data_IF_833002173582
#
_entry.id   IF_833002173582
#
_cell.length_a   1.000
_cell.length_b   1.000
_cell.length_c   1.000
_cell.angle_alpha   90.00
_cell.angle_beta   90.00
_cell.angle_gamma   90.00
#
_symmetry.space_group_name_H-M   'P 1'
#
loop_
_entity.id
_entity.type
_entity.pdbx_description
1 polymer ?
#
# COMPACT_ATOMS: atom_id res chain seq x y z
N UNK A 1 61.10 -4.47 -2.88
CA UNK A 1 62.15 -5.34 -4.10
C UNK A 1 61.20 -5.31 -4.85
N UNK A 2 60.68 -4.12 -5.64
CA UNK A 2 60.67 -4.36 -6.88
C UNK A 2 61.68 -4.90 -8.32
N UNK A 3 60.86 -5.50 -8.84
CA UNK A 3 61.85 -6.12 -10.12
C UNK A 3 61.07 -6.95 -10.72
N UNK A 4 61.03 -6.39 -12.41
CA UNK A 4 60.37 -7.20 -13.18
C UNK A 4 58.89 -7.25 -13.56
N UNK A 5 58.63 -6.41 -13.73
CA UNK A 5 57.59 -6.20 -15.15
C UNK A 5 58.48 -6.85 -16.43
N UNK A 6 57.45 -7.12 -17.16
CA UNK A 6 57.47 -7.78 -18.55
C UNK A 6 58.61 -8.81 -18.93
N UNK A 7 58.24 -10.05 -19.32
CA UNK A 7 58.35 -11.08 -20.46
C UNK A 7 57.13 -11.89 -20.93
N UNK A 8 57.14 -11.52 -21.60
CA UNK A 8 56.54 -12.23 -23.40
C UNK A 8 55.42 -13.15 -22.73
N UNK A 9 54.60 -12.50 -23.88
CA UNK A 9 53.13 -13.18 -24.50
C UNK A 9 52.82 -14.47 -23.84
N UNK A 10 51.54 -14.62 -23.43
CA UNK A 10 50.29 -15.33 -23.09
C UNK A 10 49.34 -14.96 -21.95
N UNK A 11 48.59 -13.86 -21.86
CA UNK A 11 48.20 -13.63 -20.59
C UNK A 11 47.03 -14.35 -20.60
N UNK A 12 46.94 -15.34 -19.90
CA UNK A 12 45.84 -16.49 -19.61
C UNK A 12 44.55 -16.22 -18.97
N UNK A 13 43.76 -16.14 -20.29
CA UNK A 13 42.22 -15.38 -19.91
C UNK A 13 41.60 -16.14 -18.68
N UNK A 14 42.49 -17.00 -17.91
CA UNK A 14 41.83 -17.63 -16.35
C UNK A 14 41.63 -16.78 -15.76
N UNK A 15 42.25 -15.13 -15.45
CA UNK A 15 42.55 -14.84 -13.98
C UNK A 15 40.91 -13.28 -13.67
N UNK A 16 39.98 -13.17 -14.60
CA UNK A 16 39.43 -12.36 -15.01
C UNK A 16 37.86 -13.20 -14.57
N UNK A 17 37.57 -14.51 -14.73
CA UNK A 17 36.81 -14.71 -14.53
C UNK A 17 36.25 -14.98 -13.12
N UNK A 18 37.66 -15.26 -12.15
CA UNK A 18 36.93 -15.29 -10.61
C UNK A 18 36.89 -14.34 -9.81
N UNK A 19 37.01 -12.76 -10.57
CA UNK A 19 36.15 -11.40 -10.20
C UNK A 19 35.19 -11.31 -10.27
N UNK A 20 34.44 -11.85 -11.02
CA UNK A 20 32.74 -11.68 -11.22
C UNK A 20 31.79 -12.72 -10.50
N UNK A 21 32.09 -13.49 -9.99
CA UNK A 21 31.37 -14.02 -8.83
C UNK A 21 31.43 -13.77 -7.25
N UNK A 22 32.32 -13.22 -7.46
CA UNK A 22 32.98 -12.26 -5.66
C UNK A 22 32.01 -11.40 -5.75
N UNK A 23 31.13 -9.99 -6.34
CA UNK A 23 30.74 -9.21 -6.44
C UNK A 23 29.05 -9.62 -5.91
N UNK A 24 28.49 -10.55 -6.81
CA UNK A 24 27.08 -10.97 -6.93
C UNK A 24 26.71 -11.41 -5.11
N UNK A 25 27.63 -11.62 -4.28
CA UNK A 25 27.39 -12.32 -3.26
C UNK A 25 27.20 -11.15 -1.92
N UNK A 26 27.09 -9.68 -2.22
CA UNK A 26 26.93 -9.04 -1.32
C UNK A 26 25.85 -7.60 -0.98
N UNK A 27 25.10 -8.15 -2.61
CA UNK A 27 24.20 -7.06 -2.98
C UNK A 27 22.85 -7.63 -3.12
N UNK A 28 21.90 -8.20 -2.59
CA UNK A 28 20.45 -8.74 -2.17
C UNK A 28 20.20 -8.62 -1.03
N UNK A 29 20.55 -8.24 -0.06
CA UNK A 29 20.05 -7.53 1.03
C UNK A 29 19.21 -6.52 0.75
N UNK A 30 18.56 -5.98 -0.21
CA UNK A 30 17.75 -4.61 -0.30
C UNK A 30 16.68 -5.45 1.16
N UNK A 31 17.07 -4.44 2.39
CA UNK A 31 15.54 -4.47 2.98
C UNK A 31 14.11 -4.43 2.40
N UNK A 32 13.91 -5.49 1.96
CA UNK A 32 12.50 -5.84 1.72
C UNK A 32 11.67 -4.95 2.92
N UNK A 33 11.27 -3.82 2.38
CA UNK A 33 10.33 -2.69 3.42
C UNK A 33 9.21 -4.02 3.68
N UNK A 34 9.33 -4.93 5.01
CA UNK A 34 8.52 -5.42 5.25
C UNK A 34 7.58 -4.71 5.21
N UNK A 35 6.05 -5.30 4.80
CA UNK A 35 5.05 -4.32 5.02
C UNK A 35 4.43 -4.31 6.42
N UNK A 36 5.34 -4.49 7.81
CA UNK A 36 5.13 -4.19 8.75
C UNK A 36 3.79 -3.53 9.03
N UNK A 37 2.38 -3.78 9.54
CA UNK A 37 1.89 -2.87 10.05
C UNK A 37 0.02 -2.66 8.41
N UNK A 38 0.54 -3.67 7.45
CA UNK A 38 -0.87 -3.86 6.68
C UNK A 38 -1.99 -4.83 6.76
N UNK A 39 -1.23 -5.60 6.93
CA UNK A 39 -2.10 -7.05 7.51
C UNK A 39 -2.68 -7.92 8.79
N UNK A 40 -3.82 -7.19 9.05
CA UNK A 40 -4.91 -8.21 9.51
C UNK A 40 -4.68 -8.18 11.17
N UNK A 41 -3.35 -7.51 11.84
CA UNK A 41 -3.12 -7.64 12.90
C UNK A 41 -3.78 -6.72 13.85
N UNK A 42 -3.75 -5.45 13.60
CA UNK A 42 -4.47 -4.41 14.27
C UNK A 42 -3.63 -2.92 14.40
N UNK A 43 -3.75 -2.50 15.48
CA UNK A 43 -3.05 -0.44 14.81
C UNK A 43 -1.62 -1.04 15.36
N UNK A 44 -0.70 -0.81 14.26
CA UNK A 44 0.49 -1.39 14.18
C UNK A 44 1.29 0.63 13.80
N UNK A 45 2.64 0.71 15.18
CA UNK A 45 3.08 1.76 14.54
C UNK A 45 4.17 1.59 13.55
N UNK A 46 4.36 2.32 12.45
CA UNK A 46 5.30 2.66 11.61
C UNK A 46 5.35 3.75 11.11
N UNK A 47 6.89 4.61 11.36
CA UNK A 47 7.26 5.40 10.43
C UNK A 47 6.68 6.75 10.40
N UNK A 48 6.37 7.41 12.15
CA UNK A 48 4.93 8.22 12.60
C UNK A 48 3.91 7.67 12.11
N UNK A 49 3.23 6.56 11.43
CA UNK A 49 2.00 6.42 11.30
C UNK A 49 1.47 5.41 12.14
N UNK A 50 0.40 5.52 12.41
CA UNK A 50 -0.41 3.97 13.22
C UNK A 50 -1.07 3.83 12.05
N UNK A 51 -0.98 2.31 11.30
CA UNK A 51 -1.22 1.37 10.40
C UNK A 51 -2.51 0.44 11.46
N UNK A 52 -3.12 -0.46 10.12
CA UNK A 52 -3.70 -1.41 10.29
C UNK A 52 -5.01 -1.26 10.76
N UNK A 53 -5.88 -0.11 10.56
CA UNK A 53 -6.69 0.08 11.23
C UNK A 53 -7.81 0.00 10.10
N UNK A 54 -9.28 -0.87 10.50
CA UNK A 54 -10.37 -1.31 9.24
C UNK A 54 -11.20 0.51 9.35
N UNK A 55 -11.53 0.63 8.53
CA UNK A 55 -12.93 1.41 8.12
C UNK A 55 -13.98 1.37 8.79
N UNK A 56 -14.97 2.20 9.32
CA UNK A 56 -16.09 2.50 10.41
C UNK A 56 -15.24 2.31 11.91
N UNK A 57 -14.63 2.03 11.74
CA UNK A 57 -13.45 1.31 12.89
C UNK A 57 -14.33 2.20 14.41
N UNK A 58 -14.81 1.96 15.40
CA UNK A 58 -15.44 2.76 16.37
C UNK A 58 -14.24 3.11 16.85
N UNK A 59 -14.11 4.36 17.93
CA UNK A 59 -12.92 4.23 18.95
C UNK A 59 -12.91 2.92 20.13
N UNK A 60 -14.28 2.35 20.45
CA UNK A 60 -14.27 1.30 21.53
C UNK A 60 -13.21 0.17 20.86
N UNK A 61 -13.78 -0.36 19.68
CA UNK A 61 -13.02 -1.45 18.80
C UNK A 61 -11.53 -1.04 18.76
N UNK A 62 -10.91 0.11 18.35
CA UNK A 62 -9.95 0.88 18.03
C UNK A 62 -9.23 0.40 19.41
N UNK A 63 -9.78 1.03 20.80
CA UNK A 63 -9.05 1.25 22.04
C UNK A 63 -8.66 -1.24 22.29
N UNK A 64 -9.67 -1.83 22.01
CA UNK A 64 -9.11 -2.69 22.36
C UNK A 64 -8.34 -3.68 21.77
N UNK A 65 -8.38 -3.29 20.63
CA UNK A 65 -7.34 -3.55 19.42
C UNK A 65 -5.88 -3.17 19.69
N UNK A 66 -5.80 -2.07 19.72
CA UNK A 66 -4.52 -1.01 20.15
C UNK A 66 -4.01 -1.45 21.58
N UNK A 67 -4.93 -1.72 22.58
CA UNK A 67 -4.06 -2.27 23.87
C UNK A 67 -3.83 -3.52 23.83
N UNK A 68 -4.49 -4.36 23.18
CA UNK A 68 -3.71 -5.66 22.56
C UNK A 68 -2.62 -5.72 22.01
N UNK A 69 -2.71 -5.13 21.13
CA UNK A 69 -1.17 -5.29 19.79
C UNK A 69 -0.24 -4.15 21.11
N UNK A 70 -0.45 -3.63 21.67
CA UNK A 70 0.54 -2.38 21.76
C UNK A 70 0.93 -3.03 23.34
N UNK A 71 0.55 -3.99 24.28
CA UNK A 71 0.96 -4.37 25.70
C UNK A 71 0.23 -3.78 26.93
N UNK A 72 -1.00 -2.83 26.13
CA UNK A 72 -1.36 -1.89 26.86
C UNK A 72 -0.81 -0.44 27.22
N UNK A 73 -0.41 -0.32 26.77
CA UNK A 73 0.16 1.12 25.95
C UNK A 73 -0.86 2.12 26.20
N UNK A 74 -0.39 3.22 27.34
CA UNK A 74 -1.50 4.52 27.26
C UNK A 74 -1.86 5.55 26.08
N UNK A 75 -2.64 6.09 26.07
CA UNK A 75 -2.84 6.89 24.83
C UNK A 75 -4.05 8.38 25.04
N UNK A 76 -3.65 8.99 23.99
CA UNK A 76 -4.88 10.23 24.11
C UNK A 76 -4.68 9.96 22.45
N UNK A 77 -6.60 10.07 22.32
CA UNK A 77 -7.00 10.86 21.17
C UNK A 77 -7.46 11.62 20.91
N UNK A 78 -6.54 12.30 19.57
CA UNK A 78 -7.41 13.82 18.90
C UNK A 78 -8.01 13.29 17.49
N UNK A 79 -8.82 14.39 16.95
CA UNK A 79 -9.48 14.57 15.97
C UNK A 79 -7.95 15.43 15.02
N UNK A 80 -8.46 15.28 13.53
CA UNK A 80 -7.95 15.73 12.52
C UNK A 80 -7.85 17.71 12.68
N UNK A 81 -7.00 18.32 13.33
CA UNK A 81 -6.98 19.21 13.80
C UNK A 81 -6.86 19.74 15.17
N UNK A 82 -7.03 18.77 15.85
CA UNK A 82 -6.34 19.01 17.01
C UNK A 82 -7.48 18.83 18.37
N UNK A 83 -8.74 18.97 17.96
CA UNK A 83 -9.68 18.50 18.69
C UNK A 83 -9.72 17.01 19.64
N UNK A 84 -9.52 17.43 21.31
CA UNK A 84 -9.60 16.54 22.19
C UNK A 84 -11.04 15.21 21.80
N UNK A 85 -10.61 14.01 21.48
CA UNK A 85 -11.70 12.49 21.40
C UNK A 85 -11.21 11.98 22.41
N UNK A 86 -10.41 11.51 23.08
CA UNK A 86 -10.32 10.67 24.34
C UNK A 86 -10.32 9.14 23.94
N UNK A 87 -10.18 8.53 24.52
CA UNK A 87 -10.52 7.39 24.75
C UNK A 87 -11.54 6.51 25.17
N UNK A 88 -12.59 7.41 25.36
CA UNK A 88 -14.21 6.42 25.81
C UNK A 88 -15.22 6.97 25.15
N UNK A 89 -15.04 7.82 24.22
CA UNK A 89 -15.97 8.19 23.14
C UNK A 89 -16.43 7.00 22.22
N UNK A 90 -17.51 6.74 22.55
CA UNK A 90 -17.55 5.40 21.41
C UNK A 90 -18.55 5.53 20.16
N UNK A 91 -19.37 7.03 19.90
CA UNK A 91 -19.68 7.05 19.24
C UNK A 91 -18.43 7.48 17.46
N UNK A 92 -17.47 8.41 17.89
CA UNK A 92 -16.34 8.57 16.84
C UNK A 92 -15.47 7.21 16.29
N UNK A 93 -16.16 7.49 15.20
CA UNK A 93 -15.41 6.61 14.10
C UNK A 93 -13.27 7.18 14.09
N UNK A 94 -12.87 6.57 14.05
CA UNK A 94 -11.48 6.45 13.81
C UNK A 94 -11.05 6.72 11.99
N UNK A 95 -10.65 8.02 11.82
CA UNK A 95 -10.58 8.17 10.37
C UNK A 95 -8.91 8.27 9.89
N UNK A 96 -8.72 8.70 9.10
CA UNK A 96 -7.50 9.20 7.96
C UNK A 96 -7.23 10.66 8.71
N UNK A 97 -6.09 10.92 9.64
CA UNK A 97 -5.59 12.50 9.81
C UNK A 97 -5.74 12.46 11.44
N UNK A 98 -6.98 11.62 12.08
CA UNK A 98 -6.69 11.61 13.58
C UNK A 98 -5.31 11.07 13.94
N UNK A 99 -4.90 11.34 15.20
CA UNK A 99 -4.06 10.76 15.80
C UNK A 99 -3.78 10.55 17.16
N UNK A 100 -3.08 9.86 17.23
CA UNK A 100 -2.70 9.40 18.48
C UNK A 100 -1.20 10.09 19.71
N UNK A 101 -0.93 10.49 20.99
CA UNK A 101 -0.05 10.98 21.66
C UNK A 101 -0.30 9.91 22.98
N UNK A 102 1.29 9.40 22.51
CA UNK A 102 1.62 8.01 23.56
C UNK A 102 1.90 9.18 24.75
N UNK A 103 1.69 7.94 25.71
CA UNK A 103 2.38 8.20 27.17
C UNK A 103 3.51 9.09 27.43
N UNK A 104 4.07 8.95 26.05
CA UNK A 104 5.41 9.88 26.14
C UNK A 104 5.41 11.00 25.51
N UNK A 105 4.09 11.66 25.21
CA UNK A 105 4.03 12.51 24.71
C UNK A 105 4.76 12.41 22.65
N UNK A 106 4.69 11.43 22.57
CA UNK A 106 5.26 11.76 20.87
C UNK A 106 3.09 10.83 20.40
N UNK A 107 3.31 11.79 19.05
CA UNK A 107 2.13 12.01 18.26
C UNK A 107 2.51 10.90 16.74
N UNK A 108 1.05 10.21 16.64
CA UNK A 108 1.04 9.28 15.79
C UNK A 108 -0.21 9.40 14.78
N UNK A 109 0.19 9.72 13.83
CA UNK A 109 -0.80 10.05 12.49
C UNK A 109 -1.61 8.64 12.51
N UNK A 110 -2.94 8.77 12.76
CA UNK A 110 -3.62 7.63 11.74
C UNK A 110 -3.76 7.81 10.49
N UNK A 111 -3.21 6.45 9.75
CA UNK A 111 -3.97 5.87 8.30
C UNK A 111 -4.42 5.34 8.20
N UNK A 112 -5.94 5.27 7.81
CA UNK A 112 -6.98 4.05 7.44
C UNK A 112 -7.01 3.78 5.73
N UNK A 113 -5.91 2.75 5.28
CA UNK A 113 -6.04 2.29 4.19
C UNK A 113 -6.96 2.63 3.56
N UNK A 114 -6.99 3.25 2.22
CA UNK A 114 -8.78 3.43 1.34
C UNK A 114 -9.16 4.63 1.91
N UNK A 115 -8.88 4.88 2.81
CA UNK A 115 -9.75 5.99 3.45
C UNK A 115 -8.97 7.59 2.94
N UNK A 116 -9.23 8.29 1.77
CA UNK A 116 -8.49 9.34 1.17
C UNK A 116 -8.63 10.62 1.37
N UNK A 117 -10.17 10.35 2.18
CA UNK A 117 -10.64 12.25 2.06
C UNK A 117 -10.90 11.97 3.30
N UNK A 118 -10.51 10.98 4.48
CA UNK A 118 -10.44 11.28 5.65
C UNK A 118 -12.10 10.99 6.46
N UNK A 119 -12.60 10.41 6.32
CA UNK A 119 -14.40 10.88 6.74
C UNK A 119 -14.60 9.40 7.29
N UNK A 120 -13.87 8.58 7.43
CA UNK A 120 -13.83 7.00 7.89
C UNK A 120 -14.30 5.64 7.82
N UNK A 121 -14.73 6.43 5.87
CA UNK A 121 -15.20 5.35 5.93
C UNK A 121 -14.88 5.02 3.77
N UNK A 122 -14.48 3.70 3.20
CA UNK A 122 -13.94 4.06 2.31
C UNK A 122 -14.58 3.49 1.41
N UNK A 123 -14.89 4.82 0.28
CA UNK A 123 -16.05 5.08 -0.92
C UNK A 123 -15.82 5.48 -2.16
N UNK A 124 -16.73 5.44 -3.17
CA UNK A 124 -16.62 6.13 -4.16
C UNK A 124 -15.64 7.59 -4.38
N UNK A 125 -15.95 8.50 -3.06
CA UNK A 125 -15.00 9.45 -3.01
C UNK A 125 -13.79 9.27 -3.21
N UNK A 126 -13.27 8.74 -2.25
CA UNK A 126 -11.29 8.21 -2.04
C UNK A 126 -11.30 7.87 -4.05
N UNK A 127 -11.57 7.10 -4.54
CA UNK A 127 -11.44 6.37 -5.85
C UNK A 127 -11.55 7.73 -6.66
N UNK A 128 -12.43 8.68 -5.68
CA UNK A 128 -12.43 10.17 -6.91
C UNK A 128 -11.50 10.74 -6.80
N UNK A 129 -10.71 10.51 -5.33
CA UNK A 129 -9.65 11.99 -4.90
C UNK A 129 -8.72 11.34 -5.47
N UNK A 130 -8.26 9.67 -5.93
CA UNK A 130 -7.05 9.50 -6.80
C UNK A 130 -7.44 9.54 -8.02
N UNK A 131 -8.50 9.69 -8.54
CA UNK A 131 -8.90 9.80 -10.07
C UNK A 131 -8.14 11.32 -10.67
N UNK A 132 -8.62 12.33 -9.72
CA UNK A 132 -8.12 13.46 -9.55
C UNK A 132 -6.97 13.84 -9.32
N UNK A 133 -5.98 13.17 -8.60
CA UNK A 133 -4.53 13.00 -8.35
C UNK A 133 -3.54 12.33 -10.40
N UNK A 134 -3.97 11.54 -10.40
CA UNK A 134 -3.61 11.04 -12.08
C UNK A 134 -4.11 11.71 -12.40
N UNK A 135 -5.83 12.73 -12.80
CA UNK A 135 -5.22 13.74 -13.78
C UNK A 135 -4.64 14.90 -14.07
N UNK A 136 -4.05 15.18 -12.56
CA UNK A 136 -3.11 16.29 -11.66
C UNK A 136 -3.98 17.56 -11.75
N UNK A 137 -5.47 16.86 -11.43
CA UNK A 137 -6.39 18.23 -10.91
C UNK A 137 -6.41 18.24 -9.83
N UNK A 138 -5.94 17.62 -8.85
CA UNK A 138 -5.70 17.48 -7.27
C UNK A 138 -4.42 16.37 -6.93
N UNK A 139 -3.53 17.21 -6.64
CA UNK A 139 -2.30 16.21 -5.61
C UNK A 139 -2.97 15.99 -4.14
N UNK A 140 -2.64 14.34 -3.78
CA UNK A 140 -2.58 13.65 -2.86
C UNK A 140 -1.06 14.07 -2.48
N UNK A 141 -1.25 14.62 -1.05
CA UNK A 141 0.07 14.92 -0.52
C UNK A 141 -0.15 14.24 0.49
N UNK A 142 1.36 13.85 1.34
CA UNK A 142 1.54 13.62 2.85
C UNK A 142 0.53 12.12 3.63
N UNK A 143 -0.67 12.76 4.26
CA UNK A 143 -1.83 12.07 5.15
C UNK A 143 -2.67 11.17 3.61
N UNK A 144 -3.24 12.07 2.74
CA UNK A 144 -4.21 11.59 1.72
C UNK A 144 -3.32 10.65 0.82
N UNK A 145 -1.97 11.10 0.82
CA UNK A 145 -1.50 9.56 0.09
C UNK A 145 -0.74 8.86 0.43
N UNK A 146 -0.51 8.90 2.07
CA UNK A 146 -0.30 7.71 2.72
C UNK A 146 -1.19 6.52 3.00
N UNK A 147 -3.02 7.05 2.89
CA UNK A 147 -4.27 6.22 2.66
C UNK A 147 -4.60 5.69 1.25
N UNK A 148 -3.89 6.33 0.34
CA UNK A 148 -4.11 5.75 -0.79
C UNK A 148 -2.88 4.83 -1.30
N UNK A 149 -1.47 4.88 -0.79
CA UNK A 149 -0.56 3.63 -1.35
C UNK A 149 -0.69 2.29 -0.19
N UNK A 150 -1.89 1.69 -1.03
CA UNK A 150 -2.43 0.28 -0.19
C UNK A 150 -1.52 -0.66 -0.07
N UNK A 151 -0.32 -0.66 -0.51
CA UNK A 151 1.23 -1.76 -0.11
C UNK A 151 2.47 -1.08 0.54
N UNK A 152 2.07 -0.07 0.65
CA UNK A 152 3.14 1.51 0.86
C UNK A 152 4.21 0.87 0.26
N UNK A 153 4.30 0.82 -0.79
CA UNK A 153 6.13 1.08 -1.61
C UNK A 153 6.10 2.88 -2.21
N UNK A 154 5.11 3.38 -1.54
CA UNK A 154 5.54 4.76 -1.64
C UNK A 154 5.28 5.37 -2.79
N UNK A 155 4.59 4.77 -3.27
CA UNK A 155 3.91 5.29 -4.73
C UNK A 155 2.12 4.92 -4.71
N UNK A 156 1.41 6.06 -5.27
CA UNK A 156 -0.03 5.49 -5.76
C UNK A 156 0.17 5.24 -6.97
N UNK A 157 -0.69 4.03 -7.08
CA UNK A 157 -0.60 3.34 -8.51
C UNK A 157 -2.22 2.86 -9.25
N UNK A 158 -2.14 2.54 -10.46
CA UNK A 158 -3.61 2.20 -10.79
C UNK A 158 -3.42 0.71 -10.05
N UNK A 159 -2.56 0.41 -9.51
CA UNK A 159 -2.92 -0.80 -8.50
C UNK A 159 -3.52 -0.61 -7.73
N UNK A 160 -3.31 0.52 -6.55
CA UNK A 160 -4.14 0.68 -5.44
C UNK A 160 -5.37 1.66 -6.27
N UNK A 161 -5.58 2.18 -6.51
CA UNK A 161 -6.83 2.42 -6.83
C UNK A 161 -7.94 1.22 -7.64
N UNK A 162 -7.34 -0.08 -8.22
CA UNK A 162 -8.21 -0.94 -8.59
C UNK A 162 -8.42 -2.07 -7.32
N UNK A 163 -7.37 -1.99 -5.97
CA UNK A 163 -7.89 -2.75 -4.72
C UNK A 163 -8.41 -1.86 -4.12
N UNK A 164 -8.74 -0.49 -4.11
CA UNK A 164 -9.60 -0.04 -3.08
C UNK A 164 -11.30 -0.04 -4.08
N UNK A 165 -11.18 0.09 -5.40
CA UNK A 165 -12.37 0.15 -6.13
C UNK A 165 -12.77 -1.24 -6.03
N UNK A 166 -12.24 -2.51 -5.37
CA UNK A 166 -12.94 -3.96 -5.72
C UNK A 166 -13.10 -4.12 -4.31
N UNK A 167 -12.46 -3.23 -3.27
CA UNK A 167 -13.36 -3.32 -2.12
C UNK A 167 -14.30 -2.66 -1.60
N UNK A 168 -14.49 -1.47 -2.57
CA UNK A 168 -15.88 -0.94 -2.55
C UNK A 168 -16.85 -2.15 -3.04
N UNK A 169 -16.16 -2.17 -4.24
CA UNK A 169 -17.60 -3.75 -4.45
C UNK A 169 -17.59 -4.57 -4.04
N UNK A 170 -17.09 -5.08 -2.91
CA UNK A 170 -17.44 -6.25 -2.30
C UNK A 170 -16.76 -7.59 -2.82
N UNK A 171 -15.80 -7.20 -3.74
CA UNK A 171 -14.42 -8.04 -4.55
C UNK A 171 -13.61 -8.87 -3.67
N UNK A 172 -13.03 -7.57 -3.26
CA UNK A 172 -11.70 -8.14 -2.36
C UNK A 172 -11.78 -7.09 -1.10
N UNK A 173 -10.73 -7.64 -0.43
CA UNK A 173 -10.79 -6.93 0.81
C UNK A 173 -9.50 -6.43 1.14
N UNK A 174 -9.14 -5.34 1.08
CA UNK A 174 -7.77 -4.65 1.45
C UNK A 174 -7.41 -4.68 2.66
N UNK A 175 -8.38 -5.19 3.60
CA UNK A 175 -7.60 -5.63 4.78
C UNK A 175 -7.15 -6.75 5.11
N UNK A 176 -7.16 -7.52 4.66
CA UNK A 176 -7.03 -9.33 4.19
C UNK A 176 -5.87 -9.51 3.59
N UNK A 177 -5.18 -10.66 3.76
CA UNK A 177 -3.66 -10.93 3.33
C UNK A 177 -3.64 -11.43 1.96
N UNK A 178 -5.02 -11.19 1.83
CA UNK A 178 -4.93 -12.05 0.31
C UNK A 178 -4.06 -11.43 -1.06
N UNK A 179 -3.63 -12.06 -1.94
CA UNK A 179 -2.83 -11.50 -2.73
C UNK A 179 -4.36 -11.10 -3.99
N UNK A 180 -4.34 -9.93 -4.28
CA UNK A 180 -4.73 -9.20 -5.39
C UNK A 180 -4.66 -9.59 -6.74
N UNK A 181 -5.41 -10.45 -7.24
CA UNK A 181 -5.28 -11.15 -8.70
C UNK A 181 -7.01 -10.38 -9.10
N UNK A 182 -6.22 -9.47 -10.27
CA UNK A 182 -7.40 -8.68 -10.90
C UNK A 182 -7.64 -9.80 -11.97
N UNK A 183 -9.15 -9.92 -11.62
CA UNK A 183 -10.26 -10.40 -12.46
C UNK A 183 -10.05 -9.92 -14.14
N UNK A 184 -8.93 -10.93 -15.31
CA UNK A 184 -8.96 -10.69 -16.39
C UNK A 184 -9.93 -10.66 -17.77
N UNK A 185 -11.05 -11.62 -17.40
CA UNK A 185 -12.47 -11.60 -18.15
C UNK A 185 -13.00 -10.18 -18.30
N UNK A 186 -12.46 -9.36 -19.22
CA UNK A 186 -13.52 -8.82 -19.97
C UNK A 186 -12.72 -8.30 -21.60
N UNK A 187 -12.15 -9.02 -21.73
CA UNK A 187 -11.72 -8.84 -23.75
C UNK A 187 -12.21 -10.25 -24.08
N UNK A 188 -13.18 -10.48 -24.58
CA UNK A 188 -13.73 -11.58 -25.69
C UNK A 188 -15.10 -10.72 -26.61
N UNK A 189 -14.72 -9.14 -26.65
CA UNK A 189 -15.75 -8.61 -27.51
C UNK A 189 -15.37 -9.66 -29.20
N UNK A 190 -15.73 -10.78 -29.12
CA UNK A 190 -15.84 -11.69 -30.48
C UNK A 190 -17.27 -10.67 -30.77
N UNK A 191 -16.59 -10.41 -31.91
CA UNK A 191 -17.33 -9.69 -33.23
C UNK A 191 -17.49 -11.24 -34.13
N UNK A 192 -18.47 -11.15 -33.58
CA UNK A 192 -19.35 -12.29 -34.74
C UNK A 192 -20.07 -11.90 -36.05
N UNK A 193 -19.10 -10.98 -36.95
CA UNK A 193 -19.06 -10.64 -38.58
C UNK A 193 -18.01 -11.25 -39.39
N UNK A 194 -18.24 -12.91 -39.39
CA UNK A 194 -17.97 -13.62 -40.59
C UNK A 194 -19.27 -14.69 -40.46
N UNK A 195 -19.99 -14.46 -41.20
CA UNK A 195 -20.07 -15.09 -42.99
C UNK A 195 -20.46 -16.50 -42.97
N UNK A 196 -21.42 -16.70 -43.00
CA UNK A 196 -21.42 -18.54 -43.24
C UNK A 196 -23.33 -18.17 -43.65
N UNK A 197 -24.01 -17.94 -45.21
CA UNK A 197 -25.52 -18.68 -45.48
C UNK A 197 -25.91 -17.61 -46.25
N UNK A 198 -25.52 -17.04 -47.01
CA UNK A 198 -26.26 -16.58 -48.36
C UNK A 198 -25.80 -17.51 -50.13
N UNK A 199 -25.95 -18.59 -49.69
CA UNK A 199 -26.04 -19.04 -51.29
C UNK A 199 -27.46 -18.54 -52.41
N UNK A 200 -26.33 -18.21 -53.60
CA UNK A 200 -26.40 -18.10 -54.43
C UNK A 200 -28.09 -17.65 -55.30
N UNK A 201 -28.17 -16.48 -56.15
CA UNK A 201 -29.04 -16.65 -57.20
C UNK A 201 -28.59 -15.83 -58.41
N UNK A 202 -28.99 -15.38 -59.65
CA UNK A 202 -27.83 -14.96 -60.76
C UNK A 202 -27.35 -16.10 -60.85
N UNK A 203 -27.45 -16.52 -61.94
CA UNK A 203 -26.23 -16.96 -63.41
C UNK A 203 -27.57 -17.44 -64.30
#
# INVERSE_FOLDING_TARGET
MLTKLFKNGRIRICAILSAFLIVCSLISSFPTVQADGLTGEGPVISNNYLRGIKEEQKCSQFKKLYTEKNHGSKYNLYAYGGSYIGTSNVSHIVSTGDYIRDGKGKAYTIIVTGDINGDGSVNISDTASIKLHFGKKMLLDEIPFQAADTDNNGRVTATDYLKIKYHIQMKYNIYDDESFEPDQSSEQSGVNDEESGWTSGWA
#
